data_IF_938639699952
#
_entry.id   IF_938639699952
#
_cell.length_a   1.000
_cell.length_b   1.000
_cell.length_c   1.000
_cell.angle_alpha   90.00
_cell.angle_beta   90.00
_cell.angle_gamma   90.00
#
_symmetry.space_group_name_H-M   'P 1'
#
loop_
_entity.id
_entity.type
_entity.pdbx_description
1 polymer ?
#
# COMPACT_ATOMS: atom_id res chain seq x y z
N UNK A 1 6.91 3.08 23.18
CA UNK A 1 7.18 4.41 24.25
C UNK A 1 5.84 5.53 24.03
N UNK A 2 5.55 6.59 24.35
CA UNK A 2 4.77 7.45 24.03
C UNK A 2 5.70 8.55 23.85
N UNK A 3 5.17 10.03 23.82
CA UNK A 3 5.85 11.38 23.71
C UNK A 3 5.57 11.87 24.38
N UNK A 4 4.15 11.92 24.59
CA UNK A 4 3.02 13.06 25.13
C UNK A 4 3.19 14.67 24.14
N UNK A 5 2.83 15.22 24.96
CA UNK A 5 2.30 16.50 24.23
C UNK A 5 3.60 17.45 23.78
N UNK A 6 4.43 17.61 22.83
CA UNK A 6 5.21 18.04 21.97
C UNK A 6 6.04 17.34 21.30
N UNK A 7 7.41 17.98 20.80
CA UNK A 7 8.03 17.56 20.53
C UNK A 7 8.97 16.49 20.92
N UNK A 8 9.06 14.92 20.79
CA UNK A 8 9.57 13.75 21.23
C UNK A 8 10.56 12.96 20.40
N UNK A 9 11.64 12.30 21.15
CA UNK A 9 12.79 11.84 20.60
C UNK A 9 12.41 10.48 21.01
N UNK A 10 11.80 9.56 19.92
CA UNK A 10 11.41 7.85 20.59
C UNK A 10 13.01 6.96 20.13
N UNK A 11 13.40 6.36 20.82
CA UNK A 11 14.69 5.50 20.66
C UNK A 11 14.24 4.55 20.84
N UNK A 12 13.97 3.36 19.88
CA UNK A 12 13.78 1.78 20.32
C UNK A 12 15.14 1.07 20.86
N UNK A 13 14.94 0.24 21.27
CA UNK A 13 16.45 -0.84 22.05
C UNK A 13 16.52 -2.29 20.55
N UNK A 14 16.72 -3.51 21.34
CA UNK A 14 17.13 -4.42 20.29
C UNK A 14 15.65 -5.16 20.96
N UNK A 15 14.96 -5.87 19.41
CA UNK A 15 13.63 -6.02 19.38
C UNK A 15 12.32 -5.80 19.27
N UNK A 16 11.08 -6.03 19.19
CA UNK A 16 10.16 -5.30 18.74
C UNK A 16 9.92 -4.12 19.57
N UNK A 17 9.65 -3.34 19.00
CA UNK A 17 9.71 -1.86 19.59
C UNK A 17 8.26 -1.41 18.85
N UNK A 18 7.38 -0.44 19.44
CA UNK A 18 5.74 -0.21 19.50
C UNK A 18 6.17 1.47 19.54
N UNK A 19 6.58 2.33 18.48
CA UNK A 19 6.06 4.04 18.80
C UNK A 19 4.35 4.27 18.50
N UNK A 20 4.53 5.51 19.20
CA UNK A 20 3.20 6.03 19.06
C UNK A 20 3.62 7.85 18.79
N UNK A 21 2.99 8.04 17.75
CA UNK A 21 3.31 9.78 17.15
C UNK A 21 1.64 10.40 16.86
N UNK A 22 1.82 11.20 17.38
CA UNK A 22 0.46 12.33 17.80
C UNK A 22 1.47 13.77 17.14
N UNK A 23 2.74 14.33 17.21
CA UNK A 23 3.06 15.11 16.31
C UNK A 23 3.54 15.03 15.39
N UNK A 24 3.70 15.67 13.71
CA UNK A 24 4.54 15.41 12.75
C UNK A 24 5.82 15.92 13.11
N UNK A 25 6.30 16.29 13.90
CA UNK A 25 7.64 16.74 14.53
C UNK A 25 8.18 15.60 14.97
N UNK A 26 7.89 14.83 15.87
CA UNK A 26 8.46 13.70 16.49
C UNK A 26 9.23 12.65 15.72
N UNK A 27 10.36 12.81 16.33
CA UNK A 27 11.67 11.67 15.81
C UNK A 27 11.44 10.49 16.38
N UNK A 28 11.44 9.55 15.89
CA UNK A 28 11.14 8.21 15.99
C UNK A 28 12.72 7.43 15.07
N UNK A 29 13.22 7.06 16.01
CA UNK A 29 14.53 5.69 15.53
C UNK A 29 14.85 4.77 16.29
N UNK A 30 14.52 3.46 15.32
CA UNK A 30 15.44 2.28 15.63
C UNK A 30 16.51 2.24 15.82
N UNK A 31 17.24 1.49 16.51
CA UNK A 31 18.65 1.61 16.81
C UNK A 31 19.39 -0.05 16.85
N UNK A 32 18.53 -0.62 16.84
CA UNK A 32 19.15 -2.28 16.84
C UNK A 32 18.01 -3.18 16.05
N UNK A 33 18.87 -3.89 15.31
CA UNK A 33 18.06 -4.61 13.74
C UNK A 33 17.63 -6.02 14.19
N UNK A 34 16.93 -6.10 15.41
CA UNK A 34 16.72 -7.57 15.76
C UNK A 34 15.24 -7.66 16.11
N UNK A 35 14.14 -7.16 15.72
CA UNK A 35 12.79 -7.39 15.93
C UNK A 35 11.91 -6.75 14.25
N UNK A 36 10.70 -6.69 14.40
CA UNK A 36 9.78 -6.35 14.00
C UNK A 36 9.01 -5.08 14.72
N UNK A 37 9.32 -3.85 13.82
CA UNK A 37 9.28 -2.75 14.73
C UNK A 37 7.45 -2.02 14.15
N UNK A 38 6.90 -1.50 15.04
CA UNK A 38 5.33 -0.49 14.94
C UNK A 38 5.54 0.42 15.08
N UNK A 39 5.31 1.37 14.15
CA UNK A 39 5.46 3.43 14.24
C UNK A 39 3.14 3.33 14.17
N UNK A 40 2.70 3.39 15.18
CA UNK A 40 1.44 4.07 15.22
C UNK A 40 1.45 5.17 14.89
N UNK A 41 0.41 6.19 13.95
CA UNK A 41 0.56 7.60 13.93
C UNK A 41 -0.75 8.09 14.15
N UNK A 42 -0.84 9.02 14.52
CA UNK A 42 -2.12 9.93 14.60
C UNK A 42 -2.22 10.98 13.34
N UNK A 43 -1.15 11.88 12.64
CA UNK A 43 -0.83 12.37 11.92
C UNK A 43 -0.54 11.80 10.34
N UNK A 44 0.33 12.35 9.35
CA UNK A 44 0.78 12.06 8.38
C UNK A 44 2.63 11.67 8.46
N UNK A 45 3.18 10.13 8.35
CA UNK A 45 4.56 10.50 8.72
C UNK A 45 4.95 9.34 7.54
N UNK A 46 6.51 8.88 8.05
CA UNK A 46 7.20 8.23 7.17
C UNK A 46 7.63 7.13 8.26
N UNK A 47 7.78 5.71 7.43
CA UNK A 47 9.19 4.72 8.23
C UNK A 47 10.86 5.63 8.61
N UNK A 48 11.15 5.13 9.63
CA UNK A 48 12.76 5.70 9.82
C UNK A 48 13.06 4.03 9.21
N UNK A 49 14.45 4.61 9.68
CA UNK A 49 15.47 2.93 8.92
C UNK A 49 14.96 2.20 9.83
N UNK A 50 15.24 0.84 9.50
CA UNK A 50 14.83 -0.68 10.58
C UNK A 50 13.04 -0.87 11.30
N UNK A 51 12.14 0.33 10.39
CA UNK A 51 11.33 -0.14 11.08
C UNK A 51 10.33 -0.43 9.57
N UNK A 52 9.10 -1.90 10.17
CA UNK A 52 8.70 -2.20 9.49
C UNK A 52 7.26 -1.72 9.32
N UNK A 53 6.27 -1.93 10.26
CA UNK A 53 5.07 -1.22 10.29
C UNK A 53 4.24 0.29 10.31
N UNK A 54 3.84 0.51 9.76
CA UNK A 54 2.62 1.94 9.96
C UNK A 54 1.57 1.43 10.05
N UNK A 55 1.07 2.08 10.86
CA UNK A 55 -0.03 2.32 11.41
C UNK A 55 -0.66 3.50 11.72
N UNK A 56 -1.72 3.73 10.73
CA UNK A 56 -2.22 5.03 10.81
C UNK A 56 -3.95 4.80 11.49
N UNK A 57 -3.82 6.12 12.46
CA UNK A 57 -5.00 6.08 13.16
C UNK A 57 -5.78 6.52 13.08
N UNK A 58 -7.50 6.70 13.39
CA UNK A 58 -8.32 7.29 13.56
C UNK A 58 -9.15 7.89 12.01
N UNK A 59 -9.71 8.52 11.70
CA UNK A 59 -10.28 8.96 10.50
C UNK A 59 -9.69 9.98 9.77
N UNK A 60 -8.86 10.63 9.86
CA UNK A 60 -8.07 11.91 9.06
C UNK A 60 -7.61 11.43 7.84
N UNK A 61 -7.82 12.05 7.19
CA UNK A 61 -7.09 11.86 6.01
C UNK A 61 -5.02 11.91 6.08
N UNK A 62 -4.52 10.77 6.40
CA UNK A 62 -3.08 11.00 6.53
C UNK A 62 -2.29 10.42 5.46
N UNK A 63 -1.24 10.43 5.13
CA UNK A 63 -0.32 9.58 4.15
C UNK A 63 0.58 8.43 5.20
N UNK A 64 1.08 7.55 4.49
CA UNK A 64 2.08 6.56 4.79
C UNK A 64 3.25 6.25 3.83
N UNK A 65 4.75 6.58 4.27
CA UNK A 65 5.61 5.87 3.16
C UNK A 65 6.63 5.09 4.13
N UNK A 66 6.70 4.09 3.65
CA UNK A 66 7.65 3.30 3.88
C UNK A 66 8.65 3.42 3.46
N UNK A 67 10.12 2.42 3.83
CA UNK A 67 11.49 2.53 3.79
C UNK A 67 12.28 1.65 2.62
N UNK A 68 13.16 1.56 2.91
CA UNK A 68 13.71 0.59 2.08
C UNK A 68 13.63 -0.92 2.08
N UNK A 69 13.46 -1.58 2.85
CA UNK A 69 13.06 -2.58 3.64
C UNK A 69 11.27 -3.08 3.36
N UNK A 70 11.09 -4.26 3.84
CA UNK A 70 10.05 -5.00 3.33
C UNK A 70 8.67 -3.93 4.95
N UNK A 71 7.20 -3.36 4.14
CA UNK A 71 6.97 -3.04 5.39
C UNK A 71 5.56 -3.15 5.00
N UNK A 72 4.96 -3.05 6.18
CA UNK A 72 3.01 -2.91 5.90
C UNK A 72 2.33 -1.73 6.56
N UNK A 73 2.15 -1.30 5.63
CA UNK A 73 1.50 -0.08 5.92
C UNK A 73 -0.29 0.10 6.51
N UNK A 74 -0.90 0.42 6.98
CA UNK A 74 -2.83 0.44 7.07
C UNK A 74 -2.95 1.94 6.77
N UNK A 75 -3.58 2.23 6.37
CA UNK A 75 -4.26 3.62 6.54
C UNK A 75 -6.09 3.78 7.22
N UNK A 76 -6.52 4.78 7.22
CA UNK A 76 -7.40 4.40 7.79
C UNK A 76 -8.39 4.74 7.41
N UNK A 77 -10.02 5.48 8.02
CA UNK A 77 -11.12 5.34 7.28
C UNK A 77 -11.23 6.60 6.55
N UNK A 78 -10.11 7.71 6.40
CA UNK A 78 -10.28 8.47 5.86
C UNK A 78 -9.14 8.48 3.95
N UNK A 79 -9.35 9.48 3.19
CA UNK A 79 -8.39 9.20 2.26
C UNK A 79 -7.54 9.44 2.64
N UNK A 80 -6.50 7.80 2.34
CA UNK A 80 -4.86 7.92 2.15
C UNK A 80 -4.31 8.21 1.45
N UNK A 81 -2.96 8.53 1.44
CA UNK A 81 -1.74 8.21 0.13
C UNK A 81 -1.14 7.42 0.80
N UNK A 82 -0.73 6.48 0.34
CA UNK A 82 0.27 5.02 0.70
C UNK A 82 1.22 4.99 -0.30
N UNK A 83 2.75 5.09 0.08
CA UNK A 83 3.71 4.65 -0.68
C UNK A 83 4.49 3.40 0.22
N UNK A 84 5.15 2.70 -0.40
CA UNK A 84 5.62 1.11 -0.16
C UNK A 84 7.20 1.82 0.19
N UNK A 85 7.47 2.05 -0.81
CA UNK A 85 9.20 2.35 -1.38
C UNK A 85 9.93 1.19 -1.94
N UNK A 86 10.70 1.01 -1.06
CA UNK A 86 12.00 -0.24 -1.92
C UNK A 86 11.51 -1.06 -0.86
N UNK A 87 11.53 -2.85 -1.48
CA UNK A 87 10.99 -3.66 -0.81
C UNK A 87 10.04 -4.36 -1.27
N UNK A 88 9.53 -5.49 -0.53
CA UNK A 88 8.13 -6.30 -1.03
C UNK A 88 7.23 -6.07 0.33
N UNK A 89 6.54 -5.03 -0.53
CA UNK A 89 5.61 -4.30 0.89
C UNK A 89 4.22 -4.74 1.08
N UNK A 90 3.19 -4.39 1.86
CA UNK A 90 2.00 -5.01 1.82
C UNK A 90 1.25 -3.19 2.56
N UNK A 91 0.26 -2.70 1.02
CA UNK A 91 -0.04 -2.16 1.49
C UNK A 91 -1.40 -1.89 1.81
N UNK A 92 -2.37 -1.37 2.55
CA UNK A 92 -3.92 -1.40 2.94
C UNK A 92 -4.31 -0.17 3.17
N UNK A 93 -5.19 0.38 2.07
CA UNK A 93 -5.73 1.46 2.06
C UNK A 93 -6.80 1.69 3.44
N UNK A 94 -7.85 0.96 3.41
CA UNK A 94 -8.74 1.64 4.36
C UNK A 94 -10.39 1.36 4.15
N UNK A 95 -11.56 2.42 4.04
CA UNK A 95 -12.39 2.41 3.85
C UNK A 95 -12.37 3.85 2.56
N UNK A 96 -11.27 4.82 2.77
CA UNK A 96 -11.16 5.59 2.41
C UNK A 96 -10.98 5.93 0.56
N UNK A 97 -10.99 7.00 0.12
CA UNK A 97 -10.61 6.75 -1.32
C UNK A 97 -9.52 7.38 -1.54
N UNK A 98 -8.14 5.92 -1.40
CA UNK A 98 -6.66 5.81 -1.32
C UNK A 98 -6.14 5.86 -2.30
N UNK A 99 -5.10 6.34 -2.12
CA UNK A 99 -3.78 6.38 -3.44
C UNK A 99 -2.90 5.31 -2.87
N UNK A 100 -2.65 4.18 -3.42
CA UNK A 100 -1.66 3.19 -3.30
C UNK A 100 -0.66 2.93 -4.31
N UNK A 101 0.72 3.48 -4.22
CA UNK A 101 1.94 2.85 -4.93
C UNK A 101 2.67 2.15 -3.90
N UNK A 102 3.07 0.58 -4.51
CA UNK A 102 3.85 0.02 -4.19
C UNK A 102 5.38 0.37 -3.80
N UNK A 103 5.76 0.70 -5.18
CA UNK A 103 7.25 1.32 -5.65
C UNK A 103 8.34 0.15 -5.97
N UNK A 104 9.67 -0.12 -5.65
CA UNK A 104 10.39 -1.21 -6.07
C UNK A 104 10.18 -2.53 -5.22
N UNK A 105 9.28 -3.59 -6.14
CA UNK A 105 9.68 -4.82 -5.43
C UNK A 105 8.37 -5.16 -5.87
N UNK A 106 7.87 -6.84 -4.90
CA UNK A 106 7.28 -7.30 -5.14
C UNK A 106 6.05 -6.99 -4.21
N UNK A 107 5.07 -6.50 -4.63
CA UNK A 107 4.06 -5.51 -3.28
C UNK A 107 2.62 -6.15 -3.76
N UNK A 108 1.91 -6.04 -2.09
CA UNK A 108 0.86 -6.62 -2.10
C UNK A 108 -0.13 -5.25 -1.70
N UNK A 109 -0.99 -4.78 -2.70
CA UNK A 109 -1.66 -3.47 -2.60
C UNK A 109 -3.30 -4.03 -2.24
N UNK A 110 -4.10 -3.53 -1.57
CA UNK A 110 -5.36 -3.39 -0.91
C UNK A 110 -5.82 -2.52 -0.66
N UNK A 111 -6.87 -1.92 -1.98
CA UNK A 111 -7.41 -0.59 -1.43
C UNK A 111 -8.59 -0.36 -0.67
N UNK A 112 -9.79 -1.29 -0.36
CA UNK A 112 -10.46 -1.81 0.27
C UNK A 112 -12.01 -1.25 0.38
N UNK A 113 -12.24 -0.38 1.12
CA UNK A 113 -14.08 0.44 0.30
C UNK A 113 -13.42 1.63 0.15
N UNK A 114 -14.13 1.86 -0.73
CA UNK A 114 -13.96 3.29 -1.24
C UNK A 114 -13.72 3.09 -3.09
N UNK A 115 -13.29 4.53 -3.23
CA UNK A 115 -13.30 4.89 -4.76
C UNK A 115 -11.53 4.51 -4.81
N UNK A 116 -10.59 4.00 -5.55
CA UNK A 116 -8.99 3.60 -4.82
C UNK A 116 -8.42 4.08 -5.93
N UNK A 117 -7.35 4.29 -5.88
CA UNK A 117 -6.63 4.08 -7.65
C UNK A 117 -5.02 3.37 -6.96
N UNK A 118 -5.14 2.14 -7.16
CA UNK A 118 -3.68 1.80 -7.28
C UNK A 118 -2.75 1.79 -8.83
N UNK A 119 -1.74 2.29 -8.37
CA UNK A 119 -0.66 2.38 -9.32
C UNK A 119 -0.32 0.73 -9.65
N UNK A 120 -0.16 0.88 -11.46
CA UNK A 120 0.15 -0.40 -11.87
C UNK A 120 2.13 -0.19 -11.95
N UNK A 121 2.04 -1.48 -10.94
CA UNK A 121 3.54 -1.59 -11.09
C UNK A 121 3.91 -3.43 -11.94
N UNK A 122 4.80 -3.40 -12.81
CA UNK A 122 4.61 -5.10 -13.54
C UNK A 122 5.56 -5.54 -12.36
N UNK A 123 5.81 -5.56 -11.41
CA UNK A 123 6.65 -6.52 -9.92
C UNK A 123 5.97 -6.62 -8.86
N UNK A 124 4.55 -6.03 -9.58
CA UNK A 124 3.40 -6.04 -8.26
C UNK A 124 2.70 -7.85 -8.37
N UNK A 125 2.92 -8.56 -8.28
CA UNK A 125 2.62 -10.20 -8.26
C UNK A 125 1.83 -10.65 -7.35
N UNK A 126 2.53 -10.40 -6.26
CA UNK A 126 1.57 -10.74 -4.88
C UNK A 126 0.17 -10.34 -4.97
N UNK A 127 -0.14 -9.19 -5.87
CA UNK A 127 -1.84 -9.20 -5.86
C UNK A 127 -2.26 -7.58 -5.83
N UNK A 128 -3.00 -7.33 -6.37
CA UNK A 128 -3.46 -6.14 -6.08
C UNK A 128 -4.89 -5.85 -6.07
N UNK A 129 -5.09 -5.21 -5.38
CA UNK A 129 -7.03 -5.75 -5.08
C UNK A 129 -7.44 -4.26 -5.08
N UNK A 130 -8.32 -4.06 -5.64
CA UNK A 130 -8.97 -2.54 -5.56
C UNK A 130 -9.83 -2.91 -4.17
N UNK A 131 -10.50 -3.85 -4.22
CA UNK A 131 -11.74 -3.89 -3.15
C UNK A 131 -13.23 -4.06 -3.39
N UNK A 132 -14.03 -2.77 -2.74
CA UNK A 132 -15.18 -2.54 -2.90
C UNK A 132 -15.48 -1.08 -3.10
N UNK A 133 -15.76 -0.74 -4.61
CA UNK A 133 -16.64 0.66 -4.69
C UNK A 133 -16.38 0.95 -6.21
N UNK A 134 -15.45 1.83 -6.98
CA UNK A 134 -15.28 2.06 -8.16
C UNK A 134 -13.80 2.29 -8.31
N UNK A 135 -12.79 1.28 -8.76
CA UNK A 135 -11.41 0.92 -8.37
C UNK A 135 -10.88 1.32 -9.58
N UNK A 136 -9.77 2.11 -9.62
CA UNK A 136 -8.84 2.55 -10.54
C UNK A 136 -7.51 1.85 -10.49
N UNK A 137 -6.96 0.98 -11.90
CA UNK A 137 -5.75 0.98 -11.87
C UNK A 137 -4.76 1.56 -12.95
N UNK A 138 -4.18 2.87 -12.23
CA UNK A 138 -3.69 3.46 -12.88
C UNK A 138 -2.31 3.02 -13.93
N UNK A 139 -1.96 3.36 -14.64
CA UNK A 139 -0.53 2.78 -15.84
C UNK A 139 -0.21 4.31 -15.68
N UNK A 140 1.26 4.12 -15.55
CA UNK A 140 1.84 5.37 -15.88
C UNK A 140 3.88 4.94 -16.58
N UNK A 141 4.08 6.44 -16.73
CA UNK A 141 5.22 5.91 -17.53
C UNK A 141 5.45 5.40 -19.36
N UNK A 142 6.01 5.14 -19.12
CA UNK A 142 6.68 4.01 -20.69
C UNK A 142 6.65 3.11 -20.57
N UNK A 143 5.60 2.19 -19.27
CA UNK A 143 5.83 0.78 -18.69
C UNK A 143 4.86 0.18 -19.86
N UNK A 144 4.83 -0.83 -20.12
CA UNK A 144 3.82 -1.96 -20.92
C UNK A 144 3.21 -2.41 -19.75
N UNK A 145 2.25 -2.60 -19.55
CA UNK A 145 1.13 -2.85 -18.99
C UNK A 145 0.70 -4.39 -19.26
N UNK A 146 1.80 -5.29 -19.16
CA UNK A 146 1.27 -6.94 -19.89
C UNK A 146 0.57 -7.80 -19.02
N UNK A 147 -0.88 -7.10 -18.89
CA UNK A 147 -1.70 -8.01 -17.89
C UNK A 147 -1.98 -9.32 -18.53
N UNK A 148 -1.76 -9.33 -19.67
CA UNK A 148 -2.02 -10.79 -20.01
C UNK A 148 -1.27 -11.96 -19.74
N UNK A 149 0.35 -11.42 -19.87
CA UNK A 149 1.14 -12.34 -19.46
C UNK A 149 1.72 -12.41 -17.79
N UNK A 150 1.20 -11.07 -17.05
CA UNK A 150 0.90 -11.40 -15.75
C UNK A 150 -0.82 -11.82 -15.54
N UNK A 151 -1.57 -11.76 -16.19
CA UNK A 151 -2.96 -12.43 -15.49
C UNK A 151 -2.44 -14.58 -16.31
N UNK A 152 -1.60 -15.10 -16.23
CA UNK A 152 -1.51 -16.30 -16.90
C UNK A 152 -1.62 -16.71 -15.24
N UNK A 153 -1.81 -16.14 -14.16
CA UNK A 153 -2.48 -16.66 -12.98
C UNK A 153 -3.32 -15.12 -12.93
N UNK A 154 -4.81 -15.49 -12.88
CA UNK A 154 -6.44 -14.40 -13.44
C UNK A 154 -6.65 -13.67 -12.09
N UNK A 155 -5.78 -14.16 -11.32
CA UNK A 155 -5.60 -13.94 -9.59
C UNK A 155 -5.23 -12.56 -8.55
N UNK A 156 -4.21 -11.84 -9.76
CA UNK A 156 -3.06 -11.34 -9.15
C UNK A 156 -3.68 -9.67 -9.15
N UNK A 157 -4.86 -8.74 -9.79
CA UNK A 157 -5.38 -7.66 -10.62
C UNK A 157 -7.05 -7.98 -10.15
N UNK A 158 -7.21 -7.85 -9.64
CA UNK A 158 -9.26 -7.56 -9.18
C UNK A 158 -9.69 -6.59 -8.39
N UNK A 159 -10.57 -6.28 -8.27
CA UNK A 159 -11.83 -5.03 -8.08
C UNK A 159 -11.88 -4.09 -9.08
N UNK A 160 -11.38 -4.16 -10.35
CA UNK A 160 -11.05 -2.68 -11.09
C UNK A 160 -11.93 -2.70 -11.78
N UNK A 161 -12.75 -1.64 -11.77
CA UNK A 161 -14.22 -1.15 -12.94
C UNK A 161 -13.24 0.00 -13.85
N UNK A 162 -12.31 0.90 -13.22
CA UNK A 162 -11.62 1.52 -13.92
C UNK A 162 -10.01 1.52 -14.78
N UNK A 163 -9.15 1.67 -16.14
CA UNK A 163 -8.26 1.46 -16.25
C UNK A 163 -7.54 3.12 -16.38
N UNK A 164 -6.74 3.81 -15.97
CA UNK A 164 -6.90 4.88 -16.41
C UNK A 164 -5.11 5.27 -16.79
N UNK A 165 -5.16 5.42 -18.17
CA UNK A 165 -3.77 5.82 -18.85
C UNK A 165 -3.61 7.65 -18.93
N UNK A 166 -4.35 8.09 -17.99
CA UNK A 166 -4.03 9.71 -18.34
C UNK A 166 -2.92 10.17 -18.28
N UNK A 167 -1.04 9.56 -17.87
CA UNK A 167 -0.04 9.85 -17.88
C UNK A 167 -0.01 10.43 -19.44
N UNK A 168 1.25 11.61 -19.41
CA UNK A 168 1.71 12.20 -21.04
C UNK A 168 2.28 11.50 -21.46
N UNK A 169 3.01 10.25 -20.97
CA UNK A 169 4.08 8.98 -21.56
C UNK A 169 3.27 8.40 -22.41
N UNK A 170 3.79 7.69 -23.11
CA UNK A 170 2.94 7.13 -24.32
C UNK A 170 2.98 5.21 -23.54
N UNK A 171 1.56 4.61 -23.18
CA UNK A 171 1.20 3.78 -22.51
C UNK A 171 1.13 2.48 -23.28
N UNK A 172 1.63 1.38 -23.35
CA UNK A 172 1.11 0.65 -23.65
C UNK A 172 0.46 -0.62 -22.85
N UNK A 173 -0.76 -1.31 -23.39
CA UNK A 173 -1.42 -2.35 -22.23
C UNK A 173 -2.43 -3.43 -22.99
N UNK A 174 -1.39 -4.90 -22.45
CA UNK A 174 -1.99 -5.54 -22.82
C UNK A 174 -2.86 -6.35 -22.65
N UNK A 175 -4.26 -6.71 -23.25
CA UNK A 175 -5.45 -7.77 -22.54
C UNK A 175 -6.01 -8.68 -23.29
N UNK A 176 -6.81 -9.64 -22.72
CA UNK A 176 -7.40 -10.40 -23.54
C UNK A 176 -8.71 -10.38 -22.76
N UNK A 177 -9.56 -11.05 -22.63
CA UNK A 177 -10.76 -11.76 -22.42
C UNK A 177 -10.84 -12.21 -21.06
N UNK A 178 -9.83 -13.35 -20.81
CA UNK A 178 -9.97 -13.66 -19.29
C UNK A 178 -8.90 -12.42 -18.39
N UNK A 179 -8.01 -11.53 -19.45
CA UNK A 179 -7.56 -10.21 -17.99
C UNK A 179 -8.79 -9.35 -17.84
N UNK A 180 -9.68 -9.22 -18.87
CA UNK A 180 -10.94 -8.27 -18.18
C UNK A 180 -12.21 -8.87 -17.76
N UNK A 181 -12.00 -9.84 -17.29
CA UNK A 181 -12.93 -10.88 -16.65
C UNK A 181 -12.04 -10.76 -15.41
N UNK A 182 -10.96 -11.04 -15.16
CA UNK A 182 -10.12 -10.81 -13.75
C UNK A 182 -10.05 -9.61 -13.15
N UNK A 183 -10.04 -8.52 -13.72
CA UNK A 183 -10.32 -7.22 -13.54
C UNK A 183 -11.20 -6.80 -12.79
N UNK A 184 -12.51 -7.63 -13.23
CA UNK A 184 -13.98 -6.67 -12.33
C UNK A 184 -14.24 -8.26 -12.32
N UNK A 185 -13.60 -8.99 -11.64
CA UNK A 185 -13.82 -9.94 -10.07
C UNK A 185 -14.08 -9.32 -9.37
N UNK A 186 -14.85 -9.55 -8.32
CA UNK A 186 -14.97 -9.14 -6.78
C UNK A 186 -13.99 -9.29 -6.12
N UNK A 187 -13.65 -8.75 -5.29
CA UNK A 187 -11.97 -9.10 -4.22
C UNK A 187 -12.48 -10.10 -3.47
N UNK A 188 -11.10 -10.88 -3.63
CA UNK A 188 -11.03 -11.84 -2.93
C UNK A 188 -11.20 -11.68 -1.82
N UNK A 189 -11.81 -12.94 -1.09
CA UNK A 189 -12.64 -12.94 -0.02
C UNK A 189 -11.85 -13.49 0.89
N UNK A 190 -10.82 -13.38 1.99
CA UNK A 190 -10.05 -14.14 3.00
C UNK A 190 -10.55 -15.39 3.36
N UNK A 191 -10.66 -16.43 2.67
CA UNK A 191 -11.40 -17.98 3.31
C UNK A 191 -12.19 -18.31 2.98
N UNK A 192 -12.27 -18.43 1.24
CA UNK A 192 -13.20 -19.53 0.40
C UNK A 192 -12.00 -21.06 0.11
N UNK A 193 -12.40 -22.05 0.31
CA UNK A 193 -11.14 -22.88 -0.60
C UNK A 193 -11.86 -23.03 -1.83
N UNK A 194 -11.03 -23.34 -3.01
CA UNK A 194 -11.12 -23.50 -4.03
C UNK A 194 -11.94 -24.46 -4.16
N UNK A 195 -13.20 -24.53 -5.51
CA UNK A 195 -13.84 -25.53 -5.44
C UNK A 195 -14.08 -25.94 -6.68
#
# INVERSE_FOLDING_TARGET
MFGGLGLDLLIGAAGNDSYTIDDAHEINKSTADAGVDTVKSSVTDSLGIEQENLVLLGSKALNGTGNLNANVLTGTTGNNKLSGGAGDDTLKGGNGNDTLTGGDGDDRLLGGAGNDTLVFDPLDIRGVDGGTGTDTLRVTGTTTADLVSLNALSAKFTGFEVLNLSDPAAQTVLLDEATVLGLSQPPRRCGSPAR
#
